data_IF_372656520406
#
_entry.id   IF_372656520406
#
_cell.length_a   1.000
_cell.length_b   1.000
_cell.length_c   1.000
_cell.angle_alpha   90.00
_cell.angle_beta   90.00
_cell.angle_gamma   90.00
#
_symmetry.space_group_name_H-M   'P 1'
#
loop_
_entity.id
_entity.type
_entity.pdbx_description
1 polymer ?
#
# COMPACT_ATOMS: atom_id res chain seq x y z
N UNK A 1 10.19 5.58 -3.76
CA UNK A 1 8.87 5.45 -3.50
C UNK A 1 8.65 5.72 -1.69
N UNK A 2 7.30 6.53 -1.66
CA UNK A 2 6.77 7.22 -0.15
C UNK A 2 5.98 6.22 0.29
N UNK A 3 5.76 5.45 1.60
CA UNK A 3 5.47 4.85 2.33
C UNK A 3 4.70 5.68 3.86
N UNK A 4 3.06 5.37 3.49
CA UNK A 4 2.27 6.64 4.94
C UNK A 4 1.52 5.61 5.38
N UNK A 5 1.49 5.51 6.88
CA UNK A 5 0.27 4.46 7.52
C UNK A 5 -0.75 5.27 8.21
N UNK A 6 -1.74 5.22 7.95
CA UNK A 6 -3.33 5.38 8.44
C UNK A 6 -4.27 4.98 9.64
N UNK A 7 -4.47 5.61 10.55
CA UNK A 7 -5.65 4.47 11.16
C UNK A 7 -6.95 5.37 11.22
N UNK A 8 -7.87 5.02 11.18
CA UNK A 8 -9.55 5.48 11.05
C UNK A 8 -10.16 5.16 11.98
N UNK A 9 -11.01 5.79 12.94
CA UNK A 9 -11.69 5.21 14.06
C UNK A 9 -13.77 4.74 13.95
N UNK A 10 -13.58 5.03 13.10
CA UNK A 10 -15.15 4.41 12.93
C UNK A 10 -15.48 2.88 12.71
N UNK A 11 -13.91 2.42 12.35
CA UNK A 11 -14.00 0.95 12.37
C UNK A 11 -12.72 0.85 12.28
N UNK A 12 -11.93 -0.20 13.45
CA UNK A 12 -10.41 -0.40 13.67
C UNK A 12 -9.99 -0.42 12.23
N UNK A 13 -9.58 0.01 11.32
CA UNK A 13 -8.95 -0.06 10.47
C UNK A 13 -7.79 0.71 9.82
N UNK A 14 -6.68 -0.16 9.73
CA UNK A 14 -5.48 0.11 9.36
C UNK A 14 -5.02 0.21 7.60
N UNK A 15 -4.50 1.00 7.62
CA UNK A 15 -3.74 1.40 6.18
C UNK A 15 -2.65 1.73 6.19
N UNK A 16 -1.76 1.03 5.22
CA UNK A 16 -0.83 1.34 4.51
C UNK A 16 -0.99 1.72 2.60
N UNK A 17 -0.51 3.00 2.87
CA UNK A 17 -0.33 3.39 1.65
C UNK A 17 1.07 3.68 0.91
N UNK A 18 1.42 3.29 -0.12
CA UNK A 18 2.79 2.99 -0.65
C UNK A 18 2.46 4.24 -2.14
N UNK A 19 3.36 4.76 -2.61
CA UNK A 19 2.98 5.60 -3.72
C UNK A 19 4.57 5.90 -4.58
N UNK A 20 4.55 6.23 -5.74
CA UNK A 20 5.98 6.27 -6.83
C UNK A 20 5.09 7.42 -7.68
N UNK A 21 5.47 8.15 -8.34
CA UNK A 21 5.56 8.91 -9.69
C UNK A 21 6.66 8.28 -10.84
N UNK A 22 5.80 8.16 -11.90
CA UNK A 22 6.73 7.63 -12.99
C UNK A 22 5.92 8.13 -13.99
N UNK A 23 6.98 8.78 -15.42
CA UNK A 23 6.10 9.80 -16.40
C UNK A 23 5.42 10.60 -16.41
N UNK A 24 5.33 11.48 -15.14
CA UNK A 24 4.23 12.23 -14.87
C UNK A 24 2.76 12.04 -14.62
N UNK A 25 3.27 10.20 -13.79
CA UNK A 25 1.85 9.58 -13.58
C UNK A 25 1.68 9.23 -12.19
N UNK A 26 0.90 9.53 -11.21
CA UNK A 26 1.03 9.01 -9.78
C UNK A 26 0.40 7.51 -10.24
N UNK A 27 1.17 6.73 -9.27
CA UNK A 27 1.02 5.08 -8.96
C UNK A 27 0.68 5.21 -7.20
N UNK A 28 -0.55 4.83 -6.89
CA UNK A 28 -0.71 4.45 -4.85
C UNK A 28 -1.29 3.04 -4.82
N UNK A 29 -0.67 2.33 -4.27
CA UNK A 29 -1.20 0.98 -3.78
C UNK A 29 -1.22 0.76 -2.36
N UNK A 30 -2.72 0.87 -2.02
CA UNK A 30 -3.32 1.06 -0.84
C UNK A 30 -3.83 -0.61 0.08
N UNK A 31 -3.02 -0.68 0.79
CA UNK A 31 -3.75 -1.60 1.17
C UNK A 31 -4.73 -1.59 2.79
N UNK A 32 -5.93 -1.71 2.77
CA UNK A 32 -6.64 -1.70 4.11
C UNK A 32 -7.47 -3.07 4.88
N UNK A 33 -6.91 -3.14 6.00
CA UNK A 33 -7.56 -4.20 6.70
C UNK A 33 -8.44 -3.91 8.33
N UNK A 34 -8.75 -4.33 8.35
CA UNK A 34 -9.21 -4.83 10.17
C UNK A 34 -8.17 -4.72 11.21
N UNK A 35 -7.80 -4.03 11.60
CA UNK A 35 -6.78 -4.14 13.12
C UNK A 35 -6.50 -5.60 13.57
N UNK A 36 -7.52 -6.20 14.09
CA UNK A 36 -6.88 -7.47 14.27
C UNK A 36 -6.38 -8.28 13.14
N UNK A 37 -6.99 -8.08 12.13
CA UNK A 37 -6.83 -8.80 10.53
C UNK A 37 -5.57 -8.39 9.80
N UNK A 38 -4.93 -6.75 10.12
CA UNK A 38 -3.64 -6.21 9.30
C UNK A 38 -2.55 -6.71 9.55
N UNK A 39 -1.97 -7.30 10.78
CA UNK A 39 -0.42 -7.55 10.69
C UNK A 39 -0.55 -9.11 10.53
N UNK A 40 -1.83 -9.84 10.45
CA UNK A 40 -1.59 -11.01 9.19
C UNK A 40 -1.24 -11.16 8.40
N UNK A 41 -1.57 -10.29 7.59
CA UNK A 41 -1.30 -10.02 5.67
C UNK A 41 -0.66 -9.20 5.55
N UNK A 42 0.07 -8.23 6.30
CA UNK A 42 0.78 -7.40 6.02
C UNK A 42 1.92 -8.29 5.40
N UNK A 43 2.76 -9.10 6.28
CA UNK A 43 3.94 -9.24 5.17
C UNK A 43 3.64 -10.14 3.80
N UNK A 44 2.70 -10.46 3.39
CA UNK A 44 2.12 -10.94 1.94
C UNK A 44 1.85 -9.59 1.56
N UNK A 45 1.22 -9.08 2.01
CA UNK A 45 1.33 -7.58 1.17
C UNK A 45 2.42 -6.48 0.62
N UNK A 46 3.39 -6.73 1.79
CA UNK A 46 4.52 -5.93 1.52
C UNK A 46 5.13 -6.50 0.57
N UNK A 47 5.46 -8.03 0.29
CA UNK A 47 6.25 -8.78 -0.80
C UNK A 47 5.50 -8.45 -1.76
N UNK A 48 4.27 -8.48 -1.98
CA UNK A 48 2.88 -7.94 -3.53
C UNK A 48 3.98 -6.61 -3.97
N UNK A 49 4.25 -5.61 -3.18
CA UNK A 49 4.33 -4.80 -3.28
C UNK A 49 5.76 -4.56 -3.89
N UNK A 50 6.65 -5.00 -2.82
CA UNK A 50 8.42 -5.32 -3.54
C UNK A 50 8.23 -6.13 -4.83
N UNK A 51 7.76 -6.92 -5.48
CA UNK A 51 7.28 -7.63 -6.68
C UNK A 51 6.86 -6.57 -7.41
N UNK A 52 5.99 -5.38 -7.26
CA UNK A 52 5.65 -4.28 -8.46
C UNK A 52 6.44 -3.78 -8.85
N UNK A 53 6.69 -3.87 -10.75
CA UNK A 53 7.49 -3.68 -11.78
C UNK A 53 6.36 -2.26 -12.14
N UNK A 54 6.37 -1.48 -12.18
CA UNK A 54 5.47 -0.07 -13.55
C UNK A 54 6.56 -0.15 -14.56
N UNK A 55 5.98 -1.22 -15.49
CA UNK A 55 6.58 -0.89 -16.68
C UNK A 55 6.68 0.53 -17.20
N UNK A 56 7.59 0.77 -18.36
CA UNK A 56 7.87 1.96 -19.18
C UNK A 56 6.82 1.27 -20.55
N UNK A 57 6.18 2.13 -20.80
CA UNK A 57 5.31 2.25 -22.19
C UNK A 57 5.95 3.21 -22.69
N UNK A 58 6.99 2.57 -23.98
CA UNK A 58 7.61 3.19 -24.55
C UNK A 58 6.94 4.24 -25.88
#
# INVERSE_FOLDING_TARGET
MGAIELVSSDRELKKLEVWTLKHDKAYFVTYVAEVGKYDRFLPVVEKMIKSLEVADTK
#
